data_IF_358139837241
#
_entry.id   IF_358139837241
#
_cell.length_a   1.000
_cell.length_b   1.000
_cell.length_c   1.000
_cell.angle_alpha   90.00
_cell.angle_beta   90.00
_cell.angle_gamma   90.00
#
_symmetry.space_group_name_H-M   'P 1'
#
loop_
_entity.id
_entity.type
_entity.pdbx_description
1 polymer ?
#
# COMPACT_ATOMS: atom_id res chain seq x y z
N UNK A 1 -8.75 -16.85 -0.66
CA UNK A 1 -7.53 -17.86 -0.61
C UNK A 1 -7.41 -17.28 1.35
N UNK A 2 -7.37 -18.76 1.69
CA UNK A 2 -7.18 -18.66 2.86
C UNK A 2 -5.36 -18.78 3.55
N UNK A 3 -4.89 -18.72 4.01
CA UNK A 3 -3.36 -18.45 4.81
C UNK A 3 -3.05 -20.19 5.61
N UNK A 4 -1.67 -20.75 4.99
CA UNK A 4 -2.27 -22.12 5.44
C UNK A 4 -0.91 -21.13 6.84
N UNK A 5 -0.91 -23.11 7.74
CA UNK A 5 -0.03 -22.68 8.77
C UNK A 5 1.34 -22.64 9.06
N UNK A 6 1.79 -22.87 7.98
CA UNK A 6 3.37 -22.48 7.62
C UNK A 6 3.12 -20.81 7.13
N UNK A 7 2.32 -20.36 5.63
CA UNK A 7 2.81 -18.86 5.75
C UNK A 7 1.97 -18.33 7.27
N UNK A 8 1.40 -18.36 7.89
CA UNK A 8 0.89 -17.57 9.20
C UNK A 8 2.20 -17.83 10.03
N UNK A 9 2.83 -18.94 10.30
CA UNK A 9 4.76 -18.84 11.29
C UNK A 9 5.42 -18.41 10.44
N UNK A 10 5.63 -17.47 8.74
CA UNK A 10 6.53 -17.29 8.01
C UNK A 10 5.80 -15.73 8.31
N UNK A 11 4.67 -15.33 8.14
CA UNK A 11 4.36 -13.43 8.39
C UNK A 11 4.74 -13.58 9.80
N UNK A 12 4.83 -14.07 10.97
CA UNK A 12 4.87 -14.02 12.30
C UNK A 12 6.05 -14.00 12.27
N UNK A 13 7.17 -14.51 11.73
CA UNK A 13 8.28 -14.42 11.78
C UNK A 13 9.07 -13.21 11.07
N UNK A 14 9.11 -12.76 9.84
CA UNK A 14 9.56 -12.27 8.54
C UNK A 14 8.31 -10.53 7.94
N UNK A 15 7.10 -11.16 8.99
CA UNK A 15 6.33 -9.71 8.82
C UNK A 15 6.05 -9.25 7.43
N UNK A 16 6.20 -10.39 6.41
CA UNK A 16 5.54 -10.26 4.96
C UNK A 16 5.57 -11.56 4.01
N UNK A 17 4.59 -11.72 3.12
CA UNK A 17 4.51 -13.13 2.31
C UNK A 17 4.71 -12.55 1.11
N UNK A 18 4.81 -13.46 0.05
CA UNK A 18 5.41 -13.33 -1.82
C UNK A 18 4.53 -14.14 -2.27
N UNK A 19 3.63 -13.75 -3.12
CA UNK A 19 3.02 -14.49 -3.47
C UNK A 19 3.21 -14.71 -5.54
N UNK A 20 4.40 -15.33 -5.64
CA UNK A 20 4.36 -15.19 -7.05
C UNK A 20 3.50 -15.39 -7.93
N UNK A 21 2.79 -14.62 -9.74
CA UNK A 21 1.83 -15.02 -10.11
C UNK A 21 0.82 -15.42 -9.78
N UNK A 22 0.05 -14.32 -8.81
CA UNK A 22 -1.33 -14.78 -8.07
C UNK A 22 -2.56 -14.31 -8.76
N UNK A 23 -2.78 -13.54 -9.61
CA UNK A 23 -2.73 -13.15 -10.73
C UNK A 23 -2.83 -13.43 -11.82
N UNK A 24 -3.60 -13.64 -12.39
CA UNK A 24 -2.95 -14.33 -14.49
C UNK A 24 -3.03 -12.37 -15.50
N UNK A 25 -2.21 -13.10 -16.53
CA UNK A 25 -1.53 -12.15 -17.10
C UNK A 25 -3.38 -11.18 -17.72
N UNK A 26 -4.12 -12.08 -17.82
CA UNK A 26 -5.90 -11.26 -18.02
C UNK A 26 -6.25 -10.54 -17.03
N UNK A 27 -6.20 -11.30 -15.72
CA UNK A 27 -6.54 -10.29 -14.59
C UNK A 27 -5.60 -9.01 -14.52
N UNK A 28 -4.47 -9.46 -14.90
CA UNK A 28 -3.42 -8.21 -14.55
C UNK A 28 -3.58 -6.93 -15.69
N UNK A 29 -3.50 -7.34 -17.17
CA UNK A 29 -4.09 -6.49 -18.16
C UNK A 29 -5.37 -5.73 -18.19
N UNK A 30 -6.48 -6.44 -17.07
CA UNK A 30 -7.46 -5.46 -17.07
C UNK A 30 -7.44 -4.26 -15.93
N UNK A 31 -6.34 -4.54 -15.01
CA UNK A 31 -6.08 -3.34 -14.52
C UNK A 31 -5.06 -2.29 -15.12
N UNK A 32 -3.78 -2.98 -15.81
CA UNK A 32 -2.81 -1.82 -16.04
C UNK A 32 -3.48 -1.27 -17.67
N UNK A 33 -4.20 -1.98 -18.31
CA UNK A 33 -5.13 -0.80 -19.09
C UNK A 33 -5.61 0.10 -18.71
N UNK A 34 -6.11 0.15 -17.39
CA UNK A 34 -6.71 1.54 -16.63
C UNK A 34 -5.42 2.84 -15.91
N UNK A 35 -4.59 2.11 -15.91
CA UNK A 35 -3.76 3.41 -15.41
C UNK A 35 -3.56 4.14 -15.76
N UNK A 36 -3.21 4.08 -17.39
CA UNK A 36 -2.86 5.37 -18.09
C UNK A 36 -3.85 6.54 -18.04
N UNK A 37 -5.27 6.14 -17.81
CA UNK A 37 -6.38 7.14 -18.11
C UNK A 37 -6.29 8.22 -16.48
N UNK A 38 -5.85 6.82 -15.72
CA UNK A 38 -5.81 7.93 -14.28
C UNK A 38 -5.01 8.70 -14.03
N UNK A 39 -3.69 8.29 -14.58
CA UNK A 39 -2.54 9.36 -14.55
C UNK A 39 -2.52 10.46 -15.41
N UNK A 40 -3.29 10.59 -16.62
CA UNK A 40 -3.29 11.65 -17.16
C UNK A 40 -4.23 12.54 -16.64
N UNK A 41 -4.89 12.29 -15.27
CA UNK A 41 -5.92 13.55 -14.58
C UNK A 41 -4.98 14.27 -13.84
N UNK A 42 -5.64 15.22 -13.34
CA UNK A 42 -4.32 16.91 -13.32
C UNK A 42 -4.36 16.82 -11.29
N UNK A 43 -5.93 16.58 -10.97
CA UNK A 43 -6.30 16.64 -9.43
C UNK A 43 -5.27 16.45 -8.55
N UNK A 44 -5.01 16.60 -7.32
CA UNK A 44 -4.44 16.54 -5.92
C UNK A 44 -4.75 15.29 -5.68
N UNK A 45 -5.45 14.40 -5.85
CA UNK A 45 -5.24 12.70 -5.60
C UNK A 45 -4.01 12.14 -6.54
N UNK A 46 -3.87 12.89 -7.89
CA UNK A 46 -2.75 12.23 -8.66
C UNK A 46 -1.30 13.09 -8.26
N UNK A 47 -0.24 12.77 -7.08
CA UNK A 47 0.52 13.21 -6.25
C UNK A 47 2.04 12.88 -7.37
N UNK A 48 2.65 14.17 -7.96
CA UNK A 48 3.44 13.87 -9.09
C UNK A 48 4.66 14.08 -8.46
N UNK A 49 6.13 13.41 -9.48
CA UNK A 49 7.06 13.62 -8.32
C UNK A 49 7.88 15.00 -8.16
N UNK A 50 8.68 15.11 -7.74
CA UNK A 50 8.79 16.84 -7.59
C UNK A 50 9.87 17.38 -8.83
N UNK A 51 10.39 16.81 -9.26
CA UNK A 51 10.88 17.07 -10.05
C UNK A 51 10.31 17.22 -12.08
N UNK A 52 9.58 16.67 -12.02
CA UNK A 52 8.49 16.14 -13.13
C UNK A 52 6.92 16.08 -13.17
N UNK A 53 6.77 15.61 -14.47
CA UNK A 53 5.12 15.40 -14.79
C UNK A 53 4.47 14.16 -14.19
N UNK A 54 5.60 12.69 -13.81
CA UNK A 54 5.34 11.51 -13.50
C UNK A 54 4.31 11.52 -12.40
N UNK A 55 3.58 10.62 -12.62
CA UNK A 55 2.58 10.40 -11.60
C UNK A 55 3.26 9.54 -10.30
N UNK A 56 4.10 9.72 -9.30
CA UNK A 56 4.47 9.38 -7.89
C UNK A 56 3.10 8.33 -7.54
N UNK A 57 1.93 8.71 -7.20
CA UNK A 57 0.88 8.02 -6.29
C UNK A 57 -0.69 9.21 -6.99
N UNK A 58 -1.77 7.81 -7.49
CA UNK A 58 -3.03 8.51 -7.31
C UNK A 58 -3.79 7.26 -6.22
N UNK A 59 -4.54 8.42 -5.64
CA UNK A 59 -5.25 7.73 -4.58
C UNK A 59 -6.53 7.41 -4.94
N UNK A 60 -7.08 6.54 -3.67
CA UNK A 60 -8.85 6.19 -3.86
C UNK A 60 -9.43 6.23 -5.45
N UNK A 61 -8.14 4.91 -6.45
CA UNK A 61 -8.74 4.81 -7.41
C UNK A 61 -9.98 3.77 -7.63
N UNK A 62 -10.29 3.39 -6.64
CA UNK A 62 -11.23 2.54 -6.26
C UNK A 62 -12.75 2.84 -5.95
N UNK A 63 -12.91 4.32 -5.77
CA UNK A 63 -13.87 4.89 -5.06
C UNK A 63 -14.36 5.30 -6.64
N UNK A 64 -13.58 5.31 -7.81
CA UNK A 64 -13.74 5.67 -9.34
C UNK A 64 -13.80 5.57 -10.67
N UNK A 65 -12.79 4.26 -10.32
CA UNK A 65 -12.52 3.15 -11.38
C UNK A 65 -13.14 1.89 -11.19
N UNK A 66 -13.92 1.25 -11.97
CA UNK A 66 -14.09 0.09 -12.08
C UNK A 66 -13.66 -0.93 -11.75
N UNK A 67 -12.63 -1.30 -12.59
CA UNK A 67 -11.17 -2.36 -12.18
C UNK A 67 -10.38 -2.40 -11.14
N UNK A 68 -10.53 -1.28 -10.07
CA UNK A 68 -9.87 -0.90 -8.46
C UNK A 68 -10.77 -1.10 -7.99
N UNK A 69 -11.99 -0.69 -8.30
CA UNK A 69 -13.10 -1.08 -7.28
C UNK A 69 -13.57 -2.65 -7.05
N UNK A 70 -13.37 -3.30 -8.48
CA UNK A 70 -13.25 -4.60 -7.99
C UNK A 70 -11.75 -5.35 -7.26
N UNK A 71 -10.74 -4.71 -7.55
CA UNK A 71 -9.78 -5.23 -7.10
C UNK A 71 -9.98 -5.16 -5.35
N UNK A 72 -10.18 -4.01 -5.18
CA UNK A 72 -10.46 -3.75 -4.25
C UNK A 72 -10.98 -4.24 -3.14
N UNK A 73 -11.95 -5.29 -3.43
CA UNK A 73 -13.03 -6.41 -3.05
C UNK A 73 -12.61 -7.86 -3.25
N UNK A 74 -11.19 -8.27 -3.93
CA UNK A 74 -11.19 -9.45 -4.46
C UNK A 74 -10.15 -10.31 -3.31
N UNK A 75 -10.87 -11.57 -3.29
CA UNK A 75 -10.88 -12.40 -1.91
C UNK A 75 -9.45 -11.98 -2.41
N UNK A 76 -8.79 -12.37 -2.89
CA UNK A 76 -7.24 -12.64 -2.75
C UNK A 76 -6.41 -11.86 -2.52
N UNK A 77 -7.14 -10.38 -1.99
CA UNK A 77 -6.45 -9.25 -1.51
C UNK A 77 -6.75 -9.21 -0.18
N UNK A 78 -8.12 -9.68 0.17
CA UNK A 78 -8.93 -9.38 1.35
C UNK A 78 -8.99 -10.43 2.18
N UNK A 79 -9.03 -11.85 2.03
CA UNK A 79 -9.16 -13.09 3.24
C UNK A 79 -8.11 -13.40 3.75
N UNK A 80 -6.42 -13.33 2.98
CA UNK A 80 -5.25 -13.35 3.97
C UNK A 80 -5.13 -12.30 4.56
N UNK A 81 -5.24 -10.79 4.81
CA UNK A 81 -5.61 -10.10 5.78
C UNK A 81 -6.60 -10.54 7.02
N UNK A 82 -7.85 -10.82 6.49
CA UNK A 82 -8.85 -11.52 7.41
C UNK A 82 -8.39 -12.58 8.56
N UNK A 83 -7.37 -13.67 7.72
CA UNK A 83 -6.87 -14.73 8.53
C UNK A 83 -5.98 -14.41 9.66
N UNK A 84 -5.35 -12.64 9.16
CA UNK A 84 -4.00 -12.74 10.19
C UNK A 84 -4.55 -12.08 11.52
N UNK A 85 -5.81 -10.98 10.82
CA UNK A 85 -6.23 -10.24 12.23
C UNK A 85 -7.57 -10.64 12.62
N UNK A 86 -7.82 -11.70 12.10
CA UNK A 86 -8.90 -12.49 12.95
C UNK A 86 -10.47 -11.85 12.75
N UNK A 87 -10.42 -10.73 11.80
CA UNK A 87 -11.52 -9.63 12.20
C UNK A 87 -12.23 -9.29 10.80
N UNK A 88 -13.22 -8.61 10.02
CA UNK A 88 -13.79 -7.84 9.23
C UNK A 88 -13.06 -7.01 9.11
N UNK A 89 -12.33 -6.05 7.70
CA UNK A 89 -11.67 -5.24 7.09
C UNK A 89 -12.59 -3.81 6.75
N UNK A 90 -11.89 -2.85 6.84
CA UNK A 90 -12.23 -1.56 5.74
C UNK A 90 -11.00 -1.53 5.57
N UNK A 91 -11.07 -0.28 3.75
CA UNK A 91 -10.15 0.05 3.47
C UNK A 91 -9.49 1.21 3.79
N UNK A 92 -8.16 1.26 4.70
CA UNK A 92 -7.96 2.63 5.03
C UNK A 92 -7.30 3.35 3.94
N UNK A 93 -6.40 2.78 3.29
CA UNK A 93 -5.91 3.57 2.16
C UNK A 93 -5.70 2.98 1.13
N UNK A 94 -5.83 3.14 0.03
CA UNK A 94 -6.07 2.79 -1.69
C UNK A 94 -4.88 3.50 -2.68
N UNK A 95 -3.70 2.96 -3.20
CA UNK A 95 -2.82 3.48 -3.73
C UNK A 95 -1.98 3.19 -4.91
N UNK A 96 -2.10 3.76 -6.05
CA UNK A 96 -1.23 3.24 -7.42
C UNK A 96 0.11 4.11 -7.53
N UNK A 97 1.09 3.28 -6.72
CA UNK A 97 2.32 3.81 -6.62
C UNK A 97 2.98 3.23 -8.19
N UNK A 98 3.77 4.31 -8.82
CA UNK A 98 4.57 4.64 -9.77
C UNK A 98 5.49 5.01 -9.44
N UNK A 99 6.93 4.29 -10.01
CA UNK A 99 8.20 4.24 -10.62
C UNK A 99 8.33 4.56 -11.72
N UNK A 100 8.13 5.74 -12.31
CA UNK A 100 8.34 5.52 -14.09
C UNK A 100 9.97 5.26 -14.62
N UNK A 101 10.31 4.99 -15.86
CA UNK A 101 11.23 4.52 -16.28
C UNK A 101 12.32 6.10 -15.62
N UNK A 102 13.76 5.52 -15.28
CA UNK A 102 14.57 6.95 -15.11
C UNK A 102 13.81 7.90 -14.35
N UNK A 103 12.74 8.10 -13.61
CA UNK A 103 12.31 9.22 -12.63
C UNK A 103 11.46 9.16 -11.50
N UNK A 104 11.31 8.20 -11.60
CA UNK A 104 10.77 7.08 -9.88
C UNK A 104 11.09 7.80 -8.84
N UNK A 105 11.49 8.40 -7.74
CA UNK A 105 12.14 8.82 -6.82
C UNK A 105 12.05 7.95 -5.83
N UNK A 106 12.76 8.46 -4.47
CA UNK A 106 12.99 7.42 -3.54
C UNK A 106 11.93 7.09 -2.99
N UNK A 107 11.54 5.84 -1.89
CA UNK A 107 10.65 6.17 -1.01
C UNK A 107 11.67 5.92 0.46
N UNK A 108 11.94 6.63 1.37
CA UNK A 108 12.77 6.39 2.42
C UNK A 108 12.52 5.08 3.00
N UNK A 109 13.25 4.95 4.56
CA UNK A 109 12.99 4.07 5.36
C UNK A 109 12.04 4.57 6.27
N UNK A 110 11.08 3.76 6.23
CA UNK A 110 9.84 3.87 7.10
C UNK A 110 8.78 2.79 8.00
N UNK A 111 8.06 2.94 8.67
CA UNK A 111 6.64 2.32 8.87
C UNK A 111 5.54 3.03 8.45
N UNK A 112 4.76 2.13 7.69
CA UNK A 112 2.71 2.91 7.39
C UNK A 112 2.24 3.20 8.55
N UNK A 113 2.05 2.29 9.42
CA UNK A 113 1.84 2.47 11.11
C UNK A 113 2.15 3.60 11.64
N UNK A 114 3.52 3.94 11.22
CA UNK A 114 4.42 5.46 12.36
C UNK A 114 2.93 6.96 11.23
N UNK A 115 3.31 6.44 10.13
CA UNK A 115 1.97 7.77 9.77
C UNK A 115 0.99 7.51 10.19
N UNK A 116 0.18 6.68 9.93
CA UNK A 116 -1.46 6.39 10.49
C UNK A 116 -1.81 6.29 12.27
N UNK A 117 -0.40 5.98 12.74
CA UNK A 117 -0.89 6.51 14.38
C UNK A 117 -0.57 8.21 14.71
N UNK A 118 0.49 8.54 13.74
CA UNK A 118 1.04 10.36 14.05
C UNK A 118 -0.08 11.06 13.73
N UNK A 119 -0.62 10.78 12.55
CA UNK A 119 -1.45 11.32 11.34
C UNK A 119 -3.34 11.19 11.84
N UNK A 120 -3.56 10.12 11.51
CA UNK A 120 -4.73 9.72 11.77
C UNK A 120 -4.84 9.17 12.69
N UNK A 121 -4.52 8.97 14.24
CA UNK A 121 -4.53 8.60 15.57
C UNK A 121 -5.20 7.03 15.35
N UNK A 122 -4.72 6.31 14.35
CA UNK A 122 -5.18 4.84 14.35
C UNK A 122 -4.77 4.08 15.85
N UNK A 123 -5.70 3.61 16.41
CA UNK A 123 -5.37 2.78 17.40
C UNK A 123 -4.16 1.94 17.78
N UNK A 124 -4.17 1.34 17.28
CA UNK A 124 -3.44 -0.35 17.05
C UNK A 124 -2.42 -0.46 15.49
N UNK A 125 -1.53 -1.05 15.38
CA UNK A 125 -0.64 -1.50 14.12
C UNK A 125 -1.59 -2.85 13.55
N UNK A 126 -2.90 -2.95 13.51
CA UNK A 126 -4.07 -3.97 12.90
C UNK A 126 -4.55 -3.14 12.07
N UNK A 127 -2.94 -3.69 11.12
CA UNK A 127 -3.72 -3.33 9.87
C UNK A 127 -2.35 -3.63 8.97
N UNK A 128 -2.74 -4.41 7.82
CA UNK A 128 -1.55 -4.63 6.66
C UNK A 128 -1.72 -4.10 5.38
N UNK A 129 -0.82 -4.04 4.69
CA UNK A 129 -0.24 -3.57 3.81
C UNK A 129 -0.42 -5.17 2.71
N UNK A 130 -1.05 -4.69 1.48
CA UNK A 130 -1.48 -5.68 0.32
C UNK A 130 -0.98 -5.28 -1.06
N UNK A 131 -0.07 -5.44 -1.89
CA UNK A 131 0.56 -4.84 -2.98
C UNK A 131 0.43 -5.75 -4.17
N UNK A 132 -0.24 -5.54 -5.46
CA UNK A 132 -0.20 -6.32 -6.37
C UNK A 132 0.72 -5.61 -7.48
N UNK A 133 1.71 -6.18 -8.13
CA UNK A 133 2.60 -5.76 -9.16
C UNK A 133 1.74 -5.41 -10.53
N UNK A 134 1.93 -4.91 -11.57
CA UNK A 134 1.06 -4.84 -12.76
C UNK A 134 2.46 -4.45 -13.34
N UNK A 135 3.64 -4.51 -13.18
CA UNK A 135 4.85 -4.30 -13.84
C UNK A 135 5.93 -5.41 -13.28
N UNK A 136 6.51 -5.95 -14.31
CA UNK A 136 7.33 -6.99 -13.30
C UNK A 136 8.77 -6.09 -12.52
N UNK A 137 8.84 -6.15 -11.53
CA UNK A 137 9.46 -6.01 -10.41
C UNK A 137 10.65 -6.50 -10.73
N UNK A 138 12.07 -6.04 -11.01
CA UNK A 138 13.48 -6.40 -10.73
C UNK A 138 14.26 -5.89 -9.80
N UNK A 139 15.79 -5.83 -9.56
CA UNK A 139 16.57 -5.52 -9.12
C UNK A 139 16.70 -3.85 -9.37
N UNK A 140 16.47 -3.16 -10.35
CA UNK A 140 17.15 -2.07 -11.53
C UNK A 140 15.55 -0.91 -11.14
N UNK A 141 14.46 -1.35 -10.89
CA UNK A 141 13.25 -0.89 -11.39
C UNK A 141 12.33 -0.03 -10.32
N UNK A 142 13.52 -0.02 -9.08
CA UNK A 142 13.25 0.58 -7.55
C UNK A 142 12.50 -0.35 -6.93
N UNK A 143 12.63 -1.62 -6.64
CA UNK A 143 12.01 -2.30 -5.98
C UNK A 143 11.61 -2.07 -4.51
N UNK A 144 10.47 -2.54 -3.48
CA UNK A 144 10.73 -2.54 -2.11
C UNK A 144 11.68 -3.23 -1.28
N UNK A 145 12.35 -2.77 -0.24
CA UNK A 145 13.34 -3.08 0.65
C UNK A 145 12.80 -3.22 1.71
N UNK A 146 12.74 -5.02 2.43
CA UNK A 146 12.50 -4.81 3.85
C UNK A 146 13.43 -5.35 4.92
N UNK A 147 13.29 -5.08 5.96
CA UNK A 147 14.01 -5.69 7.07
C UNK A 147 13.11 -6.73 8.02
N UNK A 148 13.50 -7.93 7.87
CA UNK A 148 12.43 -9.06 7.72
C UNK A 148 12.58 -8.99 9.68
N UNK A 149 11.36 -9.25 9.82
CA UNK A 149 11.45 -9.59 11.88
C UNK A 149 11.28 -7.78 12.12
N UNK A 150 11.62 -6.69 11.71
CA UNK A 150 11.74 -5.84 12.55
C UNK A 150 10.10 -5.36 12.61
N UNK A 151 8.81 -5.81 12.28
CA UNK A 151 7.68 -5.11 12.95
C UNK A 151 7.38 -5.72 14.04
N UNK A 152 8.34 -6.84 14.69
CA UNK A 152 8.30 -7.34 16.41
C UNK A 152 8.45 -6.54 17.07
N UNK A 153 9.75 -5.16 16.36
CA UNK A 153 9.71 -4.05 17.76
C UNK A 153 8.79 -2.96 17.79
N UNK A 154 7.49 -3.10 17.30
CA UNK A 154 6.30 -2.20 16.94
C UNK A 154 6.51 -0.91 16.58
N UNK A 155 5.92 0.06 16.95
CA UNK A 155 6.27 1.56 16.21
C UNK A 155 7.57 2.34 16.59
N UNK A 156 8.23 2.85 15.57
CA UNK A 156 9.18 2.78 15.82
C UNK A 156 9.60 4.47 15.65
N UNK A 157 9.89 5.06 16.46
CA UNK A 157 10.26 6.58 16.80
C UNK A 157 10.86 7.46 15.22
N UNK A 158 10.61 8.29 14.82
CA UNK A 158 10.34 8.66 13.44
C UNK A 158 10.52 10.20 12.92
N UNK A 159 11.05 10.87 12.48
CA UNK A 159 10.99 11.90 11.86
C UNK A 159 10.12 12.38 10.55
N UNK A 160 9.26 13.40 10.71
CA UNK A 160 8.20 13.83 9.69
C UNK A 160 9.28 14.83 8.48
N UNK A 161 9.29 14.19 7.53
CA UNK A 161 10.19 14.39 6.46
C UNK A 161 9.14 15.61 5.58
N UNK A 162 9.37 15.89 5.19
CA UNK A 162 8.25 17.15 4.13
C UNK A 162 9.04 17.57 2.84
N UNK A 163 10.60 17.61 2.79
CA UNK A 163 11.21 18.13 1.97
C UNK A 163 12.38 17.57 0.77
N UNK A 164 12.37 16.03 1.15
CA UNK A 164 13.03 15.20 0.36
C UNK A 164 12.51 14.89 -1.02
N UNK A 165 11.00 14.87 -0.98
CA UNK A 165 10.28 14.32 -2.23
C UNK A 165 8.68 15.14 -2.20
N UNK A 166 7.76 14.44 -2.84
CA UNK A 166 6.71 14.85 -3.25
C UNK A 166 6.07 15.00 -1.89
N UNK A 167 6.01 13.65 -1.51
CA UNK A 167 5.24 13.20 -0.67
C UNK A 167 5.56 13.52 0.46
N UNK A 168 5.09 13.72 1.82
CA UNK A 168 5.52 13.84 3.35
C UNK A 168 5.48 12.42 3.82
N UNK A 169 6.55 11.92 4.58
CA UNK A 169 7.12 11.09 4.95
C UNK A 169 7.38 10.88 6.48
N UNK A 170 7.22 10.25 7.54
CA UNK A 170 7.77 9.50 8.75
C UNK A 170 8.85 9.00 8.71
N UNK A 171 10.00 9.30 8.44
CA UNK A 171 11.00 8.49 8.22
C UNK A 171 12.06 8.37 9.34
N UNK A 172 12.52 7.03 8.78
CA UNK A 172 13.50 6.39 10.32
C UNK A 172 14.85 6.82 9.91
N UNK A 173 15.54 7.12 11.24
CA UNK A 173 16.92 7.35 11.23
C UNK A 173 17.85 6.49 10.67
N UNK A 174 18.66 6.78 10.02
CA UNK A 174 19.61 5.55 9.37
C UNK A 174 20.78 4.70 10.10
N UNK A 175 21.18 5.28 11.45
CA UNK A 175 21.83 4.65 12.55
C UNK A 175 20.78 3.30 13.22
N UNK A 176 19.35 3.95 13.31
CA UNK A 176 19.06 2.28 13.74
C UNK A 176 18.11 1.78 12.66
N UNK A 177 18.38 1.78 11.28
CA UNK A 177 18.20 1.39 9.98
C UNK A 177 19.47 0.12 10.71
N UNK A 178 20.69 0.60 10.42
CA UNK A 178 21.48 0.29 10.79
C UNK A 178 22.00 -0.95 11.62
N UNK A 179 21.13 -0.83 12.93
CA UNK A 179 20.83 -1.52 13.85
C UNK A 179 20.18 -2.67 13.22
N UNK A 180 19.04 -2.75 12.85
CA UNK A 180 17.90 -3.01 12.91
C UNK A 180 18.27 -4.57 11.61
N UNK A 181 19.01 -3.88 10.63
CA UNK A 181 19.62 -4.67 9.47
C UNK A 181 20.76 -5.66 10.15
N UNK A 182 21.40 -4.96 11.16
CA UNK A 182 22.56 -6.23 11.62
C UNK A 182 22.04 -7.59 12.77
N UNK A 183 20.82 -6.63 13.40
CA UNK A 183 19.84 -8.00 14.12
C UNK A 183 19.42 -8.82 13.23
N UNK A 184 19.32 -8.38 12.04
CA UNK A 184 18.08 -9.35 10.98
C UNK A 184 18.99 -10.60 10.19
N UNK A 185 20.20 -10.36 10.68
CA UNK A 185 21.09 -10.80 9.66
C UNK A 185 21.67 -10.16 8.95
N UNK A 186 22.36 -9.05 9.23
CA UNK A 186 23.40 -8.39 8.20
C UNK A 186 23.49 -8.19 6.64
N UNK A 187 24.96 -8.63 6.03
CA UNK A 187 25.08 -8.84 4.90
C UNK A 187 23.75 -10.43 4.69
N UNK A 188 24.06 -11.24 5.48
CA UNK A 188 23.42 -12.84 5.05
C UNK A 188 21.87 -12.66 4.97
N UNK A 189 21.10 -11.41 5.02
CA UNK A 189 19.40 -11.70 4.85
C UNK A 189 19.15 -10.68 5.76
N UNK A 190 19.42 -9.64 6.24
CA UNK A 190 19.14 -8.66 7.28
C UNK A 190 18.29 -7.30 6.16
N UNK A 191 18.45 -7.41 5.10
CA UNK A 191 17.76 -6.95 3.97
C UNK A 191 16.86 -8.02 3.00
N UNK A 192 15.77 -7.46 2.40
CA UNK A 192 14.95 -8.76 1.63
C UNK A 192 14.37 -7.87 0.56
N UNK A 193 14.24 -8.20 -0.20
CA UNK A 193 13.57 -8.12 -1.61
C UNK A 193 12.37 -8.45 -2.54
N UNK A 194 11.35 -8.79 -2.31
CA UNK A 194 10.81 -9.76 -3.47
C UNK A 194 10.30 -8.99 -4.58
N UNK A 195 10.97 -9.69 -5.53
CA UNK A 195 11.10 -9.42 -6.77
C UNK A 195 9.87 -10.64 -8.26
N UNK A 196 9.24 -9.93 -8.93
CA UNK A 196 8.66 -11.40 -10.00
C UNK A 196 8.20 -10.34 -10.44
N UNK A 197 7.12 -11.45 -11.71
CA UNK A 197 6.93 -10.73 -12.62
C UNK A 197 5.12 -10.30 -12.05
N UNK A 198 4.37 -9.33 -13.39
CA UNK A 198 3.67 -8.62 -13.03
C UNK A 198 1.97 -9.80 -13.00
N UNK A 199 0.99 -9.23 -11.51
CA UNK A 199 0.36 -10.37 -11.34
C UNK A 199 1.03 -11.02 -10.13
N UNK A 200 1.76 -10.83 -9.63
CA UNK A 200 2.65 -10.88 -8.34
C UNK A 200 2.38 -10.35 -7.12
N UNK A 201 1.95 -10.89 -6.06
CA UNK A 201 1.19 -9.84 -4.95
C UNK A 201 2.46 -10.23 -3.46
N UNK A 202 2.64 -9.06 -3.19
CA UNK A 202 3.23 -9.24 -1.09
C UNK A 202 1.97 -8.38 0.09
N UNK A 203 2.26 -9.38 1.06
CA UNK A 203 1.46 -9.28 1.86
C UNK A 203 2.47 -8.39 2.92
N UNK A 204 2.06 -7.51 4.04
CA UNK A 204 3.25 -6.88 4.93
C UNK A 204 2.68 -6.19 5.99
N UNK A 205 3.15 -6.33 7.25
CA UNK A 205 2.76 -5.88 8.08
C UNK A 205 3.08 -4.25 8.08
N UNK A 206 2.04 -3.37 9.20
CA UNK A 206 2.17 -2.13 9.17
C UNK A 206 3.33 -1.17 9.52
N UNK A 207 3.56 -2.04 10.27
CA UNK A 207 5.20 -1.99 11.32
C UNK A 207 6.33 -2.69 10.98
N UNK A 208 6.00 -3.58 9.14
CA UNK A 208 7.56 -3.72 8.95
C UNK A 208 8.16 -2.72 8.08
N UNK A 209 9.58 -2.69 8.67
CA UNK A 209 10.43 -2.00 8.29
C UNK A 209 10.69 -1.70 6.95
N UNK A 210 10.47 -0.74 6.07
CA UNK A 210 10.59 -0.61 4.38
C UNK A 210 10.96 0.75 4.04
N UNK A 211 11.65 0.69 2.36
CA UNK A 211 11.93 1.42 2.07
C UNK A 211 11.92 0.80 0.33
N UNK A 212 11.93 1.57 -0.59
CA UNK A 212 12.72 1.53 -2.07
C UNK A 212 13.44 2.47 -2.92
N UNK A 213 14.00 2.28 -3.34
CA UNK A 213 14.90 3.22 -4.05
C UNK A 213 14.23 3.56 -4.97
N UNK A 214 15.22 5.28 -5.69
CA UNK A 214 15.14 5.32 -7.23
C UNK A 214 14.80 4.44 -8.31
N UNK A 215 13.77 4.68 -9.30
CA UNK A 215 14.03 3.80 -10.60
C UNK A 215 15.24 4.37 -12.12
N UNK A 216 16.17 3.76 -11.84
CA UNK A 216 17.49 3.95 -12.86
C UNK A 216 17.22 3.34 -14.13
N UNK A 217 15.81 2.28 -14.38
CA UNK A 217 15.89 1.36 -15.19
C UNK A 217 14.76 2.02 -16.11
N UNK A 218 15.35 1.63 -18.01
CA UNK A 218 14.09 2.35 -18.79
C UNK A 218 12.90 1.33 -19.01
N UNK A 219 12.77 0.91 -17.62
CA UNK A 219 10.85 0.15 -17.24
C UNK A 219 10.34 0.63 -16.01
N UNK A 220 8.85 0.98 -16.03
CA UNK A 220 8.06 0.94 -15.03
C UNK A 220 7.84 0.19 -14.05
N UNK A 221 7.62 0.91 -12.90
CA UNK A 221 7.41 -0.21 -12.20
C UNK A 221 6.28 0.15 -11.32
N UNK A 222 4.67 -0.04 -11.87
CA UNK A 222 3.44 0.32 -11.21
C UNK A 222 3.17 -0.65 -9.78
N UNK A 223 2.74 -0.67 -8.93
CA UNK A 223 2.03 -1.22 -7.83
C UNK A 223 1.16 -0.71 -7.50
N UNK A 224 -0.53 -1.41 -7.46
CA UNK A 224 -1.18 -1.04 -6.25
C UNK A 224 -1.17 -1.49 -4.92
N UNK A 225 -1.45 -0.25 -3.86
CA UNK A 225 -1.38 -0.92 -2.64
C UNK A 225 -2.87 -0.58 -1.89
N UNK A 226 -3.49 -2.10 -1.21
CA UNK A 226 -4.29 -1.54 -0.19
C UNK A 226 -3.47 -1.58 1.09
N UNK A 227 -4.15 -0.26 1.70
CA UNK A 227 -4.10 -1.07 3.43
C UNK A 227 -5.34 -1.24 4.12
N UNK A 228 -5.23 -2.40 4.00
CA UNK A 228 -6.18 -3.28 5.01
C UNK A 228 -6.38 -3.40 6.54
N UNK A 229 -7.01 -2.32 7.05
CA UNK A 229 -7.63 -2.01 8.76
C UNK A 229 -8.51 -3.14 9.02
N UNK A 230 -8.42 -3.51 10.65
CA UNK A 230 -9.49 -4.21 11.18
C UNK A 230 -11.20 -3.35 11.43
N UNK A 231 -11.75 -3.70 11.52
CA UNK A 231 -13.18 -2.15 11.95
C UNK A 231 -13.05 -1.98 12.91
N UNK A 232 -12.52 -2.66 14.06
CA UNK A 232 -12.55 -2.25 15.30
C UNK A 232 -11.50 -1.59 15.67
N UNK A 233 -10.34 -1.35 14.54
CA UNK A 233 -9.21 -0.52 14.60
C UNK A 233 -9.33 0.90 13.96
N UNK A 234 -10.10 1.76 14.11
CA UNK A 234 -10.43 2.32 12.52
C UNK A 234 -9.67 4.35 13.70
N UNK A 235 -9.46 5.33 12.54
CA UNK A 235 -8.48 6.14 12.78
C UNK A 235 -10.03 6.64 13.71
N UNK A 236 -8.80 7.82 14.60
CA UNK A 236 -10.00 8.69 15.06
C UNK A 236 -9.71 10.21 15.11
N UNK A 237 -9.00 10.14 14.01
CA UNK A 237 -8.44 11.95 13.55
C UNK A 237 -8.65 12.36 12.49
N UNK A 238 -9.28 12.97 11.58
CA UNK A 238 -9.14 13.86 9.98
C UNK A 238 -8.56 14.65 9.44
N UNK A 239 -6.92 14.19 10.09
CA UNK A 239 -5.94 15.12 9.61
C UNK A 239 -5.84 15.19 7.77
N UNK A 240 -5.53 13.71 7.51
CA UNK A 240 -5.39 13.45 6.04
C UNK A 240 -6.53 13.24 5.48
N UNK A 241 -6.42 14.12 4.35
CA UNK A 241 -8.04 14.12 3.57
C UNK A 241 -8.31 12.83 3.20
N UNK A 242 -9.83 13.08 2.74
CA UNK A 242 -10.30 11.61 3.20
C UNK A 242 -10.04 10.48 1.45
N UNK A 243 -9.41 11.24 0.73
CA UNK A 243 -9.10 10.63 -0.72
C UNK A 243 -7.72 9.73 -0.50
N UNK A 244 -6.97 10.02 0.74
CA UNK A 244 -5.81 9.54 1.63
C UNK A 244 -5.69 8.62 2.23
N UNK A 245 -6.78 8.61 3.50
CA UNK A 245 -6.73 8.33 4.77
C UNK A 245 -8.39 8.29 4.78
N UNK A 246 -9.22 6.93 4.56
CA UNK A 246 -10.47 6.70 3.88
C UNK A 246 -11.39 6.55 5.43
N UNK A 247 -12.29 7.57 5.38
CA UNK A 247 -13.75 7.73 6.82
C UNK A 247 -14.51 6.78 6.52
N UNK A 248 -14.57 5.66 5.40
CA UNK A 248 -15.58 4.35 5.56
C UNK A 248 -15.35 3.11 6.01
N UNK A 249 -15.53 3.34 7.11
CA UNK A 249 -15.83 2.17 8.11
C UNK A 249 -15.94 0.52 8.10
N UNK A 250 -16.87 0.63 6.66
CA UNK A 250 -17.80 -0.69 6.97
C UNK A 250 -17.45 -1.58 6.20
N UNK A 251 -17.39 -3.15 6.42
CA UNK A 251 -16.71 -4.22 6.14
C UNK A 251 -16.32 -4.51 5.14
N UNK A 252 -15.71 -4.76 4.07
CA UNK A 252 -14.85 -4.85 3.29
C UNK A 252 -16.02 -6.52 2.38
N UNK A 253 -17.04 -6.10 1.87
CA UNK A 253 -17.32 -7.00 0.81
C UNK A 253 -17.06 -8.18 -0.17
N UNK A 254 -16.56 -8.78 -0.12
CA UNK A 254 -15.91 -9.87 -1.43
C UNK A 254 -16.49 -9.79 -2.09
N UNK A 255 -15.95 -9.43 -3.48
CA UNK A 255 -16.49 -10.45 -4.90
C UNK A 255 -16.45 -11.60 -5.28
N UNK A 256 -16.87 -12.31 -6.12
CA UNK A 256 -16.11 -13.75 -6.46
C UNK A 256 -14.63 -13.81 -6.53
N UNK A 257 -14.24 -14.66 -7.09
CA UNK A 257 -12.96 -14.65 -7.40
C UNK A 257 -12.02 -14.01 -8.90
N UNK A 258 -13.59 -14.05 -10.08
CA UNK A 258 -13.09 -14.08 -10.87
C UNK A 258 -13.80 -12.77 -11.36
N UNK A 259 -13.59 -11.66 -10.46
CA UNK A 259 -14.18 -10.74 -10.53
C UNK A 259 -13.41 -9.42 -11.51
N UNK A 260 -12.43 -9.73 -12.06
CA UNK A 260 -11.58 -9.01 -12.74
C UNK A 260 -11.63 -9.35 -14.03
N UNK A 261 -12.22 -10.89 -14.57
CA UNK A 261 -12.74 -10.82 -15.84
C UNK A 261 -13.97 -11.13 -16.00
N UNK A 262 -14.72 -10.59 -15.02
CA UNK A 262 -16.21 -10.99 -15.17
C UNK A 262 -17.03 -9.66 -14.93
N UNK A 263 -18.30 -9.09 -15.43
CA UNK A 263 -19.12 -8.47 -15.64
C UNK A 263 -19.97 -8.88 -14.19
N UNK A 264 -19.12 -8.12 -13.27
CA UNK A 264 -19.69 -7.44 -11.67
C UNK A 264 -20.11 -6.47 -11.21
N UNK A 265 -21.37 -6.04 -11.26
CA UNK A 265 -21.62 -4.46 -10.70
C UNK A 265 -21.01 -3.76 -9.58
N UNK A 266 -20.65 -2.95 -9.37
CA UNK A 266 -19.90 -2.57 -8.17
C UNK A 266 -20.24 -0.71 -8.13
N UNK A 267 -19.80 -0.51 -7.05
CA UNK A 267 -20.77 0.64 -6.59
C UNK A 267 -19.52 2.14 -7.07
N UNK A 268 -19.22 3.04 -7.16
CA UNK A 268 -18.07 3.60 -7.41
C UNK A 268 -19.22 5.59 -7.27
N UNK A 269 -18.87 5.52 -6.09
CA UNK A 269 -19.18 6.42 -5.28
C UNK A 269 -18.69 7.73 -5.52
N UNK A 270 -17.51 8.18 -6.16
CA UNK A 270 -16.89 9.19 -6.65
C UNK A 270 -16.45 9.18 -8.81
N UNK A 271 -17.26 8.19 -8.99
CA UNK A 271 -17.47 8.20 -10.08
C UNK A 271 -17.28 9.55 -10.96
N UNK A 272 -18.28 10.44 -10.79
CA UNK A 272 -18.15 12.59 -11.31
C UNK A 272 -17.47 12.62 -11.01
N UNK A 273 -16.43 12.26 -10.26
CA UNK A 273 -15.17 12.83 -9.23
C UNK A 273 -15.57 13.03 -7.98
N UNK A 274 -14.51 13.46 -7.29
CA UNK A 274 -14.05 13.71 -5.70
C UNK A 274 -15.52 14.48 -4.97
N UNK A 275 -15.99 14.12 -4.16
CA UNK A 275 -17.14 15.09 -3.35
C UNK A 275 -16.21 16.23 -2.86
N UNK A 276 -16.98 17.37 -2.57
CA UNK A 276 -15.98 17.96 -1.49
C UNK A 276 -15.54 18.17 -0.56
N UNK A 277 -15.85 16.86 0.59
CA UNK A 277 -15.71 16.58 2.00
C UNK A 277 -14.30 16.06 1.54
N UNK A 278 -14.10 14.84 0.45
CA UNK A 278 -12.92 14.13 0.23
C UNK A 278 -11.77 14.82 0.64
N UNK A 279 -11.94 16.36 0.37
CA UNK A 279 -10.67 17.39 0.29
C UNK A 279 -10.68 18.03 1.56
N UNK A 280 -11.60 17.89 2.72
CA UNK A 280 -11.83 18.12 4.07
C UNK A 280 -10.55 17.32 5.06
N UNK A 281 -10.23 18.46 5.94
CA UNK A 281 -9.62 18.12 6.91
C UNK A 281 -9.84 18.39 8.29
N UNK A 282 -10.26 17.37 9.87
CA UNK A 282 -9.77 17.90 10.94
C UNK A 282 -8.66 17.61 12.16
N UNK A 283 -8.59 18.53 12.74
CA UNK A 283 -7.56 18.31 13.81
C UNK A 283 -8.09 17.74 14.73
N UNK A 284 -9.68 17.52 15.11
CA UNK A 284 -10.48 17.30 16.50
C UNK A 284 -10.05 15.34 16.08
N UNK A 285 -10.10 15.21 17.69
CA UNK A 285 -10.47 13.61 17.64
C UNK A 285 -12.18 13.46 17.28
N UNK A 286 -12.10 12.19 16.96
CA UNK A 286 -13.68 12.16 16.67
C UNK A 286 -14.19 11.93 18.24
N UNK A 287 -14.69 12.21 18.49
CA UNK A 287 -15.87 11.78 19.53
C UNK A 287 -16.13 10.42 19.62
N UNK A 288 -15.85 9.76 20.50
CA UNK A 288 -16.14 8.06 20.41
C UNK A 288 -17.71 7.83 21.01
#
# INVERSE_FOLDING_TARGET
MNLTKEQLEQFDKEGYLFFPKLFSPEETKTLVNEVPKLYERREEYNVREKGSDSVRTNFAAHMYSEPFAKLARHPRMVKPVEDLLGEKLYMHQFKINGKMAFDGDVWQWHQDYGTWKNDDLMPTERAMNVAIFLDDVTEFNGPLIFIPGSHKRGVIDAKHDTSTTSYPLWTIDNQLISELVDRAGGYNGGMVSPKGPAGSMILFHSCLVHCSGSNLSPFNRVSVYLSLCAVSNHIQRFKRKEYIAHRQFDPIECLPDDCLTKDYSVNLPWKNGLPASAFETSQEKLAG
#
